data_IF_561594275494
#
_entry.id   IF_561594275494
#
_cell.length_a   1.000
_cell.length_b   1.000
_cell.length_c   1.000
_cell.angle_alpha   90.00
_cell.angle_beta   90.00
_cell.angle_gamma   90.00
#
_symmetry.space_group_name_H-M   'P 1'
#
loop_
_entity.id
_entity.type
_entity.pdbx_description
1 polymer ?
#
# COMPACT_ATOMS: atom_id res chain seq x y z
N UNK A 1 98.20 -23.76 -6.73
CA UNK A 1 97.95 -23.91 -7.88
C UNK A 1 96.29 -24.76 -8.35
N UNK A 2 95.66 -24.48 -8.88
CA UNK A 2 94.10 -24.99 -9.39
C UNK A 2 94.52 -26.38 -9.71
N UNK A 3 93.53 -27.05 -8.90
CA UNK A 3 92.90 -28.10 -9.73
C UNK A 3 91.05 -28.23 -9.51
N UNK A 4 90.60 -27.58 -10.51
CA UNK A 4 89.02 -27.46 -10.50
C UNK A 4 88.49 -28.77 -10.30
N UNK A 5 87.91 -28.99 -9.01
CA UNK A 5 87.12 -29.77 -9.10
C UNK A 5 85.92 -30.11 -10.07
N UNK A 6 85.37 -31.51 -10.74
CA UNK A 6 85.09 -31.85 -11.60
C UNK A 6 83.31 -31.29 -11.34
N UNK A 7 82.74 -30.68 -13.00
CA UNK A 7 81.30 -30.63 -12.76
C UNK A 7 80.00 -31.39 -13.04
N UNK A 8 80.57 -32.70 -12.35
CA UNK A 8 79.95 -34.32 -12.35
C UNK A 8 78.83 -34.19 -11.49
N UNK A 9 78.99 -34.36 -10.56
CA UNK A 9 77.91 -34.01 -9.12
C UNK A 9 76.78 -32.81 -9.40
N UNK A 10 76.45 -32.07 -9.64
CA UNK A 10 75.23 -30.91 -9.58
C UNK A 10 74.65 -31.33 -11.37
N UNK A 11 75.01 -32.14 -12.11
CA UNK A 11 74.30 -32.79 -13.20
C UNK A 11 73.55 -33.91 -13.19
N UNK A 12 74.21 -34.80 -11.76
CA UNK A 12 73.21 -36.11 -11.92
C UNK A 12 72.09 -35.91 -10.81
N UNK A 13 72.14 -34.64 -10.23
CA UNK A 13 70.92 -34.57 -9.12
C UNK A 13 70.01 -33.27 -10.14
N UNK A 14 70.28 -33.64 -10.89
CA UNK A 14 68.76 -32.75 -12.01
C UNK A 14 68.34 -33.58 -13.14
N UNK A 15 68.28 -34.88 -12.99
CA UNK A 15 68.35 -36.03 -13.80
C UNK A 15 66.89 -36.70 -12.83
N UNK A 16 66.59 -36.48 -11.36
CA UNK A 16 66.14 -36.80 -10.69
C UNK A 16 64.49 -36.23 -10.28
N UNK A 17 64.39 -35.04 -11.06
CA UNK A 17 63.22 -34.58 -11.11
C UNK A 17 62.33 -34.89 -12.07
N UNK A 18 61.47 -35.94 -11.67
CA UNK A 18 60.58 -36.59 -11.93
C UNK A 18 59.69 -35.16 -12.90
N UNK A 19 59.27 -35.38 -14.02
CA UNK A 19 58.44 -34.47 -14.41
C UNK A 19 57.02 -34.57 -14.14
N UNK A 20 56.55 -33.81 -14.31
CA UNK A 20 54.89 -34.04 -13.30
C UNK A 20 53.95 -34.23 -14.80
N UNK A 21 53.75 -35.32 -14.55
CA UNK A 21 52.98 -36.26 -15.55
C UNK A 21 51.57 -35.49 -15.28
N UNK A 22 50.68 -34.77 -16.15
CA UNK A 22 49.26 -34.41 -16.09
C UNK A 22 48.60 -35.11 -17.29
N UNK A 23 47.65 -35.90 -17.14
CA UNK A 23 46.73 -36.46 -18.22
C UNK A 23 45.35 -35.87 -18.32
N UNK A 24 45.13 -35.09 -19.25
CA UNK A 24 43.74 -34.47 -19.45
C UNK A 24 42.67 -35.52 -20.38
N UNK A 25 41.81 -36.01 -19.77
CA UNK A 25 40.64 -37.05 -19.97
C UNK A 25 39.26 -35.73 -20.01
N UNK A 26 38.86 -35.44 -21.16
CA UNK A 26 38.08 -34.91 -21.48
C UNK A 26 37.65 -33.43 -20.50
N UNK A 27 36.93 -33.34 -19.41
CA UNK A 27 36.90 -32.30 -18.67
C UNK A 27 37.29 -32.56 -17.09
N UNK A 28 38.71 -33.63 -17.17
CA UNK A 28 39.12 -34.55 -16.03
C UNK A 28 40.45 -34.09 -16.01
N UNK A 29 41.29 -33.78 -15.32
CA UNK A 29 42.61 -33.71 -15.27
C UNK A 29 43.19 -34.38 -14.14
N UNK A 30 44.06 -35.26 -14.41
CA UNK A 30 44.93 -35.92 -13.57
C UNK A 30 46.09 -35.57 -13.40
N UNK A 31 47.08 -35.65 -11.82
CA UNK A 31 48.28 -35.11 -11.89
C UNK A 31 49.04 -36.37 -11.51
N UNK A 32 49.87 -36.49 -11.32
CA UNK A 32 50.86 -37.70 -10.43
C UNK A 32 51.79 -37.07 -9.46
N UNK A 33 51.59 -37.27 -8.33
CA UNK A 33 52.05 -36.88 -7.34
C UNK A 33 53.48 -37.68 -7.19
N UNK A 34 54.23 -36.86 -6.39
CA UNK A 34 55.68 -36.90 -5.92
C UNK A 34 55.72 -38.41 -5.41
N UNK A 35 55.05 -39.44 -5.35
CA UNK A 35 54.77 -40.74 -4.61
C UNK A 35 53.91 -41.45 -5.69
N UNK A 36 53.92 -41.01 -6.96
CA UNK A 36 53.06 -42.05 -8.11
C UNK A 36 51.63 -42.01 -7.99
N UNK A 37 51.15 -41.20 -6.59
CA UNK A 37 49.36 -41.34 -6.66
C UNK A 37 48.71 -40.18 -7.67
N UNK A 38 48.13 -41.38 -8.52
CA UNK A 38 46.96 -40.24 -9.03
C UNK A 38 46.08 -39.32 -8.63
N UNK A 39 46.07 -38.18 -8.66
CA UNK A 39 45.01 -37.35 -7.99
C UNK A 39 43.99 -36.26 -9.15
N UNK A 40 43.53 -36.55 -8.49
CA UNK A 40 42.02 -35.78 -9.63
C UNK A 40 41.92 -34.17 -9.18
N UNK A 41 42.08 -33.24 -10.14
CA UNK A 41 41.77 -31.96 -10.10
C UNK A 41 40.37 -31.73 -10.05
N UNK A 42 40.00 -31.37 -8.54
CA UNK A 42 38.38 -31.09 -8.44
C UNK A 42 38.35 -29.57 -8.30
N UNK A 43 39.09 -28.93 -8.13
CA UNK A 43 39.43 -27.64 -7.81
C UNK A 43 38.23 -27.14 -8.30
N UNK A 44 38.19 -26.86 -9.52
CA UNK A 44 37.16 -26.47 -10.79
C UNK A 44 35.42 -26.95 -10.47
N UNK A 45 35.55 -28.30 -9.96
CA UNK A 45 33.76 -29.02 -9.22
C UNK A 45 33.70 -28.08 -7.85
N UNK A 46 34.61 -27.97 -7.22
CA UNK A 46 34.71 -27.55 -5.79
C UNK A 46 33.87 -26.11 -5.83
N UNK A 47 34.78 -25.08 -7.00
CA UNK A 47 34.30 -23.80 -7.18
C UNK A 47 32.98 -23.80 -7.68
N UNK A 48 32.90 -24.45 -8.37
CA UNK A 48 31.04 -24.46 -9.27
C UNK A 48 30.39 -24.88 -8.35
N UNK A 49 30.38 -26.01 -7.40
CA UNK A 49 29.53 -26.28 -6.46
C UNK A 49 29.50 -25.34 -5.26
N UNK A 50 29.94 -24.81 -4.93
CA UNK A 50 30.06 -23.72 -3.68
C UNK A 50 29.25 -22.38 -4.39
N UNK A 51 29.80 -21.63 -5.70
CA UNK A 51 28.99 -21.06 -6.45
C UNK A 51 27.76 -21.14 -6.70
N UNK A 52 27.39 -22.30 -6.88
CA UNK A 52 25.69 -22.91 -6.53
C UNK A 52 25.53 -22.89 -5.70
N UNK A 53 25.74 -23.20 -4.58
CA UNK A 53 25.21 -22.90 -2.90
C UNK A 53 24.87 -21.34 -2.86
N UNK A 54 25.73 -20.70 -3.12
CA UNK A 54 25.58 -19.09 -2.98
C UNK A 54 24.38 -18.78 -3.71
N UNK A 55 24.72 -18.93 -4.91
CA UNK A 55 23.64 -18.46 -5.91
C UNK A 55 22.55 -18.66 -5.29
N UNK A 56 22.41 -20.17 -4.44
CA UNK A 56 21.01 -21.22 -4.40
C UNK A 56 20.64 -20.22 -3.19
N UNK A 57 20.97 -19.90 -1.80
CA UNK A 57 21.18 -18.92 -0.77
C UNK A 57 20.86 -17.62 -1.40
N UNK A 58 21.26 -16.82 -2.12
CA UNK A 58 20.86 -15.70 -2.77
C UNK A 58 19.48 -15.74 -3.30
N UNK A 59 19.16 -16.43 -4.32
CA UNK A 59 17.90 -16.86 -4.75
C UNK A 59 16.74 -16.73 -3.61
N UNK A 60 16.91 -17.15 -2.68
CA UNK A 60 16.42 -18.07 -2.01
C UNK A 60 15.67 -16.76 -0.71
N UNK A 61 16.70 -15.66 -0.76
CA UNK A 61 16.71 -14.56 0.00
C UNK A 61 16.07 -13.20 -0.95
N UNK A 62 16.22 -13.72 -2.23
CA UNK A 62 15.49 -12.51 -2.60
C UNK A 62 14.10 -13.12 -3.29
N UNK A 63 13.84 -14.42 -3.27
CA UNK A 63 12.26 -14.73 -3.28
C UNK A 63 11.95 -14.26 -1.85
N UNK A 64 12.20 -14.50 -0.73
CA UNK A 64 11.68 -13.63 0.14
C UNK A 64 11.54 -12.46 0.21
N UNK A 65 12.35 -11.79 -0.19
CA UNK A 65 12.17 -10.23 0.06
C UNK A 65 11.21 -9.81 -1.18
N UNK A 66 11.10 -10.42 -2.33
CA UNK A 66 9.74 -10.35 -3.62
C UNK A 66 8.89 -10.35 -2.61
N UNK A 67 8.56 -11.88 -1.59
CA UNK A 67 6.99 -11.85 -0.92
C UNK A 67 6.84 -10.85 -0.21
N UNK A 68 7.70 -10.46 0.68
CA UNK A 68 7.74 -9.80 1.79
C UNK A 68 7.16 -7.88 0.82
N UNK A 69 7.82 -7.64 -0.15
CA UNK A 69 7.30 -6.70 -0.99
C UNK A 69 6.16 -6.31 -1.41
N UNK A 70 6.10 -7.78 -1.83
CA UNK A 70 4.51 -7.76 -2.40
C UNK A 70 3.26 -8.01 -1.74
N UNK A 71 3.66 -8.64 -0.52
CA UNK A 71 2.82 -8.35 0.81
C UNK A 71 2.37 -6.81 1.19
N UNK A 72 3.77 -6.21 0.96
CA UNK A 72 3.88 -4.58 1.92
C UNK A 72 2.51 -3.39 0.32
N UNK A 73 3.08 -4.15 -0.81
CA UNK A 73 2.67 -3.05 -1.93
C UNK A 73 1.05 -3.49 -1.60
N UNK A 74 0.65 -4.57 -1.46
CA UNK A 74 -0.84 -5.01 -1.26
C UNK A 74 -1.47 -4.51 -0.01
N UNK A 75 -0.42 -4.47 1.07
CA UNK A 75 -0.83 -3.61 1.79
C UNK A 75 -1.29 -2.13 2.09
N UNK A 76 -0.68 -1.55 1.62
CA UNK A 76 -0.35 0.15 1.42
C UNK A 76 -1.05 0.22 0.15
N UNK A 77 -1.66 -0.03 -0.86
CA UNK A 77 -2.65 -0.31 -1.63
C UNK A 77 -4.27 -0.41 -1.43
N UNK A 78 -4.59 -1.63 -0.36
CA UNK A 78 -5.62 -1.34 0.41
C UNK A 78 -5.33 -0.23 1.16
N UNK A 79 -4.84 0.16 2.02
CA UNK A 79 -4.74 1.23 2.89
C UNK A 79 -5.14 2.71 2.02
N UNK A 80 -4.82 3.14 0.87
CA UNK A 80 -4.70 3.66 0.00
C UNK A 80 -6.10 3.62 -0.17
N UNK A 81 -6.93 2.60 -1.40
CA UNK A 81 -8.31 2.36 -1.13
C UNK A 81 -9.15 2.66 -0.17
N UNK A 82 -8.81 2.29 1.31
CA UNK A 82 -10.03 2.81 2.45
C UNK A 82 -9.53 4.12 2.46
N UNK A 83 -8.47 5.22 2.57
CA UNK A 83 -8.68 6.19 2.52
C UNK A 83 -8.95 7.30 1.62
N UNK A 84 -9.30 6.27 -0.27
CA UNK A 84 -9.71 7.49 -1.06
C UNK A 84 -11.75 7.22 -1.09
N UNK A 85 -12.11 5.70 -0.44
CA UNK A 85 -13.03 5.86 0.19
C UNK A 85 -13.87 6.19 1.24
N UNK A 86 -12.77 6.64 2.20
CA UNK A 86 -13.73 7.17 3.52
C UNK A 86 -13.09 9.02 2.86
N UNK A 87 -12.52 9.48 2.18
CA UNK A 87 -12.63 11.06 1.36
C UNK A 87 -13.94 10.99 0.87
N UNK A 88 -13.87 10.11 0.15
CA UNK A 88 -15.58 9.98 -1.00
C UNK A 88 -16.86 9.98 -0.36
N UNK A 89 -16.45 8.80 0.77
CA UNK A 89 -17.99 8.87 1.71
C UNK A 89 -18.16 10.79 2.23
N UNK A 90 -17.17 10.61 3.09
CA UNK A 90 -17.11 12.23 3.51
C UNK A 90 -17.26 13.40 2.58
N UNK A 91 -17.24 13.40 1.46
CA UNK A 91 -17.74 14.55 0.53
C UNK A 91 -19.26 14.19 0.54
N UNK A 92 -19.67 12.88 0.06
CA UNK A 92 -20.83 12.69 -0.40
C UNK A 92 -21.44 12.85 0.94
N UNK A 93 -22.09 12.82 2.22
CA UNK A 93 -22.45 13.00 3.30
C UNK A 93 -22.64 14.56 3.52
N UNK A 94 -21.32 14.92 3.52
CA UNK A 94 -21.20 16.93 3.11
C UNK A 94 -22.28 17.14 2.09
N UNK A 95 -22.10 16.81 1.36
CA UNK A 95 -23.36 17.16 0.19
C UNK A 95 -24.39 16.82 0.29
N UNK A 96 -25.18 15.59 0.91
CA UNK A 96 -26.65 15.44 1.09
C UNK A 96 -26.64 16.41 2.61
N UNK A 97 -25.99 16.46 3.82
CA UNK A 97 -26.16 17.68 4.79
C UNK A 97 -26.35 18.50 4.49
N UNK A 98 -26.05 19.55 3.77
CA UNK A 98 -25.71 20.43 2.91
C UNK A 98 -27.08 20.76 2.45
N UNK A 99 -27.62 19.45 1.65
CA UNK A 99 -29.37 19.28 1.04
C UNK A 99 -29.81 19.38 2.36
N UNK A 100 -29.86 19.10 3.37
CA UNK A 100 -30.58 18.80 4.37
C UNK A 100 -30.89 19.98 5.03
N UNK A 101 -29.70 21.15 5.42
CA UNK A 101 -29.56 22.30 5.94
C UNK A 101 -30.72 23.47 5.54
N UNK A 102 -30.50 23.32 3.77
CA UNK A 102 -30.85 24.13 2.79
C UNK A 102 -32.33 23.67 2.62
N UNK A 103 -32.81 22.42 3.33
CA UNK A 103 -34.06 21.99 2.88
C UNK A 103 -34.98 22.30 3.86
N UNK A 104 -34.01 22.26 5.04
CA UNK A 104 -34.66 22.59 6.54
C UNK A 104 -35.18 24.14 6.99
N UNK A 105 -33.90 24.91 6.41
CA UNK A 105 -34.14 26.55 6.01
C UNK A 105 -35.02 27.24 5.78
N UNK A 106 -35.16 26.79 4.18
CA UNK A 106 -36.24 27.29 3.40
C UNK A 106 -37.76 26.72 3.74
N UNK A 107 -37.77 25.11 4.81
CA UNK A 107 -39.04 24.74 5.09
C UNK A 107 -39.27 26.19 6.68
N UNK A 108 -38.73 26.52 7.56
CA UNK A 108 -38.50 26.98 8.24
C UNK A 108 -38.67 28.68 7.48
N UNK A 109 -38.41 28.81 6.79
CA UNK A 109 -38.67 30.67 6.20
C UNK A 109 -40.32 30.75 5.77
N UNK A 110 -40.32 29.28 5.24
CA UNK A 110 -41.90 29.19 4.55
C UNK A 110 -43.03 29.68 5.20
N UNK A 111 -42.29 28.57 6.52
CA UNK A 111 -43.39 28.42 8.23
C UNK A 111 -43.62 29.88 8.65
N UNK A 112 -42.34 30.57 8.55
CA UNK A 112 -42.40 31.93 9.13
C UNK A 112 -42.95 33.22 8.10
N UNK A 113 -43.31 33.00 6.96
CA UNK A 113 -43.70 33.73 6.01
C UNK A 113 -45.05 33.41 6.68
N UNK A 114 -45.86 32.17 6.40
CA UNK A 114 -47.15 31.54 6.79
C UNK A 114 -47.60 32.00 8.05
N UNK A 115 -47.04 31.92 9.10
CA UNK A 115 -47.32 32.76 10.40
C UNK A 115 -47.34 34.44 10.36
N UNK A 116 -46.61 34.73 10.00
CA UNK A 116 -46.55 36.40 9.38
C UNK A 116 -47.67 36.95 8.34
N UNK A 117 -48.22 36.00 8.04
CA UNK A 117 -49.40 35.86 7.11
C UNK A 117 -50.71 35.88 7.66
N UNK A 118 -51.04 34.99 8.47
CA UNK A 118 -51.68 34.63 9.72
C UNK A 118 -52.18 35.71 10.27
N UNK A 119 -50.36 36.12 11.26
CA UNK A 119 -50.40 37.30 12.01
C UNK A 119 -51.29 38.41 11.65
N UNK A 120 -51.24 39.16 10.07
CA UNK A 120 -51.27 40.01 9.33
C UNK A 120 -53.20 40.19 9.17
N UNK A 121 -53.29 38.96 8.83
CA UNK A 121 -54.69 38.47 8.60
C UNK A 121 -55.60 39.28 10.23
N UNK A 122 -55.02 38.51 10.89
CA UNK A 122 -55.54 38.24 12.32
C UNK A 122 -55.56 40.04 13.00
N UNK A 123 -54.50 40.30 12.31
CA UNK A 123 -54.66 42.21 12.82
C UNK A 123 -55.46 43.07 12.26
N UNK A 124 -55.50 42.71 10.62
CA UNK A 124 -56.79 43.41 10.18
C UNK A 124 -58.07 43.17 10.16
N UNK A 125 -58.33 42.08 10.40
CA UNK A 125 -59.66 41.65 11.40
C UNK A 125 -59.76 42.06 12.65
N UNK A 126 -58.73 41.98 13.33
CA UNK A 126 -58.99 42.96 14.64
C UNK A 126 -59.36 44.49 15.10
N UNK A 127 -58.60 45.03 13.46
CA UNK A 127 -58.87 46.24 13.43
C UNK A 127 -60.55 47.03 12.99
N UNK A 128 -60.56 45.74 12.10
CA UNK A 128 -62.72 45.94 11.34
C UNK A 128 -63.00 45.51 11.97
N UNK A 129 -63.25 44.76 13.37
CA UNK A 129 -64.08 44.67 14.62
C UNK A 129 -63.97 45.82 15.23
N UNK A 130 -62.78 46.54 15.33
CA UNK A 130 -62.77 47.91 16.05
C UNK A 130 -63.49 49.06 15.36
N UNK A 131 -62.99 49.24 14.27
CA UNK A 131 -63.82 49.89 13.36
C UNK A 131 -65.48 50.02 13.41
N UNK A 132 -65.73 48.50 13.55
CA UNK A 132 -67.44 47.83 13.26
C UNK A 132 -68.04 48.49 14.70
N UNK A 133 -67.28 48.39 16.27
CA UNK A 133 -67.55 48.54 17.20
C UNK A 133 -67.78 46.86 17.76
N UNK A 134 -67.58 45.99 17.17
CA UNK A 134 -67.52 44.88 17.50
C UNK A 134 -66.93 44.61 19.04
N UNK A 135 -67.25 44.18 20.04
CA UNK A 135 -66.28 43.76 21.29
C UNK A 135 -65.73 42.34 20.99
N UNK A 136 -64.77 42.54 21.36
CA UNK A 136 -63.59 41.42 21.04
C UNK A 136 -64.18 39.70 21.47
N UNK A 137 -64.81 39.69 22.67
CA UNK A 137 -65.29 38.19 22.77
C UNK A 137 -66.58 38.11 22.07
N UNK A 138 -67.46 38.78 21.54
CA UNK A 138 -67.89 38.22 20.20
C UNK A 138 -67.37 38.30 19.14
N UNK A 139 -66.61 38.30 18.82
CA UNK A 139 -65.64 38.04 17.50
C UNK A 139 -65.26 36.51 17.74
N UNK A 140 -64.37 36.20 19.06
CA UNK A 140 -64.56 35.14 19.60
C UNK A 140 -65.50 33.86 19.10
N UNK A 141 -66.42 34.04 19.56
CA UNK A 141 -67.93 33.71 19.54
C UNK A 141 -68.30 33.28 18.21
N UNK A 142 -68.19 34.44 17.46
CA UNK A 142 -68.56 34.29 15.82
C UNK A 142 -67.55 33.47 15.34
N UNK A 143 -66.08 33.26 15.29
CA UNK A 143 -64.94 32.30 14.60
C UNK A 143 -65.14 30.67 15.35
N UNK A 144 -65.65 30.87 16.73
CA UNK A 144 -65.69 29.18 16.96
C UNK A 144 -67.20 28.82 16.69
N UNK A 145 -67.98 29.51 16.16
CA UNK A 145 -68.92 29.38 15.82
C UNK A 145 -69.42 28.83 14.22
N UNK A 146 -68.10 29.25 13.48
CA UNK A 146 -68.13 28.44 12.28
C UNK A 146 -68.35 27.53 12.11
N UNK A 147 -69.37 26.47 11.36
CA UNK A 147 -68.95 25.00 11.00
C UNK A 147 -68.01 24.82 10.05
N UNK A 148 -66.80 24.32 9.92
CA UNK A 148 -66.09 23.83 8.89
C UNK A 148 -67.12 23.20 8.05
N UNK A 149 -67.44 23.63 7.22
CA UNK A 149 -68.17 22.70 5.98
C UNK A 149 -67.06 22.36 5.49
N UNK A 150 -67.97 20.71 5.01
CA UNK A 150 -66.96 19.95 4.19
C UNK A 150 -66.47 20.30 3.12
#
# INVERSE_FOLDING_TARGET
MTLTASPSEVEMKAVNRAIPINLSLGPVSLSLDAFGQWRIDDSTLQQAQERVKELEARNAALESEVAQLQTKCTSMMEESNMEKFKCQLLIEMLAVSSLDEERTRTQADQEKARANSIQSDMAALLELARAEGMDVRKLNTALTTRPLAP
#
